data_IF_186797684341
#
_entry.id   IF_186797684341
#
_cell.length_a   1.000
_cell.length_b   1.000
_cell.length_c   1.000
_cell.angle_alpha   90.00
_cell.angle_beta   90.00
_cell.angle_gamma   90.00
#
_symmetry.space_group_name_H-M   'P 1'
#
loop_
_entity.id
_entity.type
_entity.pdbx_description
1 polymer ?
#
# COMPACT_ATOMS: atom_id res chain seq x y z
N UNK A 1 13.95 -62.69 -18.08
CA UNK A 1 13.54 -61.66 -16.81
C UNK A 1 14.08 -60.41 -16.94
N UNK A 2 13.67 -59.34 -17.44
CA UNK A 2 14.38 -58.40 -18.16
C UNK A 2 14.53 -57.85 -16.94
N UNK A 3 15.55 -56.76 -16.46
CA UNK A 3 15.71 -55.85 -15.24
C UNK A 3 14.92 -54.52 -15.40
N UNK A 4 14.32 -54.57 -14.15
CA UNK A 4 13.72 -53.05 -14.22
C UNK A 4 13.90 -51.91 -15.00
N UNK A 5 15.59 -51.28 -14.92
CA UNK A 5 15.56 -50.49 -16.20
C UNK A 5 15.27 -50.87 -17.39
N UNK A 6 15.47 -52.15 -17.97
CA UNK A 6 15.23 -52.18 -19.46
C UNK A 6 13.54 -52.50 -19.73
N UNK A 7 12.62 -52.57 -18.99
CA UNK A 7 11.58 -52.26 -18.84
C UNK A 7 11.21 -51.21 -18.76
N UNK A 8 11.42 -49.81 -17.91
CA UNK A 8 11.33 -48.23 -18.02
C UNK A 8 11.60 -48.07 -19.78
N UNK A 9 12.86 -48.32 -20.53
CA UNK A 9 13.08 -48.32 -21.45
C UNK A 9 12.20 -48.54 -22.68
N UNK A 10 11.69 -49.53 -22.64
CA UNK A 10 10.87 -50.12 -23.47
C UNK A 10 9.16 -49.75 -23.51
N UNK A 11 8.86 -49.12 -22.35
CA UNK A 11 7.96 -47.76 -21.51
C UNK A 11 7.92 -46.86 -22.30
N UNK A 12 9.29 -45.89 -22.10
CA UNK A 12 9.59 -45.12 -22.69
C UNK A 12 9.48 -44.64 -24.32
N UNK A 13 10.09 -46.03 -25.18
CA UNK A 13 9.95 -45.86 -26.39
C UNK A 13 8.47 -46.34 -27.48
N UNK A 14 7.83 -46.88 -26.33
CA UNK A 14 6.24 -46.68 -26.79
C UNK A 14 5.29 -45.79 -26.78
N UNK A 15 5.53 -45.12 -25.52
CA UNK A 15 5.08 -43.77 -25.04
C UNK A 15 5.30 -42.64 -26.71
N UNK A 16 6.68 -42.35 -26.53
CA UNK A 16 7.10 -41.97 -27.59
C UNK A 16 6.75 -42.06 -29.33
N UNK A 17 6.43 -43.62 -29.33
CA UNK A 17 6.15 -44.17 -30.40
C UNK A 17 4.92 -43.22 -30.70
N UNK A 18 3.77 -43.49 -29.49
CA UNK A 18 2.32 -42.79 -29.43
C UNK A 18 2.39 -41.15 -29.60
N UNK A 19 3.36 -40.70 -29.07
CA UNK A 19 3.32 -39.05 -29.14
C UNK A 19 3.93 -38.92 -30.72
N UNK A 20 4.26 -39.67 -31.38
CA UNK A 20 5.32 -39.07 -32.45
C UNK A 20 4.04 -39.54 -33.75
N UNK A 21 3.05 -40.62 -33.67
CA UNK A 21 1.86 -40.93 -34.26
C UNK A 21 1.06 -40.12 -33.69
N UNK A 22 0.36 -39.44 -32.96
CA UNK A 22 -0.20 -38.06 -32.62
C UNK A 22 0.45 -36.72 -33.36
N UNK A 23 1.47 -36.40 -34.19
CA UNK A 23 2.58 -35.33 -34.76
C UNK A 23 2.29 -34.53 -33.55
N UNK A 24 2.68 -35.02 -32.16
CA UNK A 24 2.90 -33.61 -31.53
C UNK A 24 4.45 -33.11 -30.88
N UNK A 25 5.15 -32.77 -32.05
CA UNK A 25 6.42 -32.64 -31.84
C UNK A 25 7.37 -32.93 -30.62
N UNK A 26 6.93 -33.59 -29.44
CA UNK A 26 7.42 -33.61 -28.00
C UNK A 26 8.08 -34.81 -28.08
N UNK A 27 8.59 -35.54 -27.53
CA UNK A 27 9.49 -36.74 -26.92
C UNK A 27 10.07 -36.39 -25.74
N UNK A 28 9.32 -37.33 -24.98
CA UNK A 28 10.23 -37.74 -23.69
C UNK A 28 11.22 -38.28 -23.26
N UNK A 29 12.63 -38.02 -22.60
CA UNK A 29 14.05 -38.29 -22.68
C UNK A 29 14.17 -38.27 -20.91
N UNK A 30 14.75 -39.61 -20.93
CA UNK A 30 15.24 -39.68 -19.41
C UNK A 30 16.62 -39.18 -19.45
N UNK A 31 16.72 -38.38 -17.80
CA UNK A 31 18.03 -37.55 -18.06
C UNK A 31 18.55 -38.07 -16.54
N UNK A 32 19.34 -39.06 -16.41
CA UNK A 32 19.75 -39.31 -14.67
C UNK A 32 18.56 -39.89 -14.41
N UNK A 33 17.98 -39.42 -13.00
CA UNK A 33 17.14 -40.20 -12.53
C UNK A 33 15.36 -39.27 -12.90
N UNK A 34 15.94 -38.66 -14.18
CA UNK A 34 14.44 -37.44 -14.33
C UNK A 34 13.89 -37.95 -15.58
N UNK A 35 12.65 -37.05 -15.90
CA UNK A 35 12.37 -37.70 -16.88
C UNK A 35 12.06 -35.37 -17.67
N UNK A 36 12.88 -35.83 -18.97
CA UNK A 36 12.33 -34.06 -19.69
C UNK A 36 11.30 -34.48 -20.90
N UNK A 37 11.35 -33.39 -21.34
CA UNK A 37 10.73 -33.05 -22.77
C UNK A 37 11.36 -32.86 -23.85
N UNK A 38 12.30 -33.03 -24.76
CA UNK A 38 12.68 -32.41 -26.04
C UNK A 38 11.43 -32.21 -27.20
N UNK A 39 11.76 -30.82 -27.67
CA UNK A 39 11.31 -30.91 -29.09
C UNK A 39 11.08 -29.33 -29.28
N UNK A 40 10.75 -28.72 -30.18
CA UNK A 40 10.82 -27.46 -31.23
C UNK A 40 9.82 -26.67 -29.86
N UNK A 41 10.48 -25.97 -29.21
CA UNK A 41 10.03 -24.84 -28.72
C UNK A 41 10.20 -23.23 -28.69
N UNK A 42 9.65 -22.53 -28.59
CA UNK A 42 9.60 -20.63 -28.44
C UNK A 42 11.21 -20.71 -27.61
N UNK A 43 11.45 -20.24 -27.97
CA UNK A 43 12.91 -19.11 -27.71
C UNK A 43 12.61 -19.25 -26.37
N UNK A 44 13.64 -19.19 -25.09
CA UNK A 44 13.63 -18.96 -23.65
C UNK A 44 13.69 -17.09 -23.43
N UNK A 45 13.02 -16.65 -22.71
CA UNK A 45 12.94 -15.37 -22.02
C UNK A 45 14.90 -15.04 -22.09
N UNK A 46 14.91 -14.26 -22.72
CA UNK A 46 16.38 -13.47 -22.89
C UNK A 46 17.63 -14.44 -23.55
N UNK A 47 16.88 -15.18 -24.74
CA UNK A 47 17.64 -15.74 -25.54
C UNK A 47 17.79 -14.89 -26.74
N UNK A 48 19.15 -15.03 -27.53
CA UNK A 48 19.42 -14.67 -28.58
C UNK A 48 19.07 -15.18 -30.14
N UNK A 49 18.19 -15.88 -30.34
CA UNK A 49 17.43 -16.83 -30.58
C UNK A 49 15.89 -16.12 -31.22
N UNK A 50 15.59 -15.97 -32.38
CA UNK A 50 13.83 -15.14 -33.09
C UNK A 50 13.26 -16.56 -32.98
N UNK A 51 13.58 -18.14 -33.20
CA UNK A 51 12.97 -18.75 -33.79
C UNK A 51 12.64 -20.07 -32.89
N UNK A 52 11.39 -20.53 -33.04
CA UNK A 52 11.35 -21.87 -32.58
C UNK A 52 12.49 -22.91 -32.53
N UNK A 53 13.03 -23.35 -32.20
CA UNK A 53 14.32 -24.48 -32.46
C UNK A 53 14.17 -26.11 -31.22
N UNK A 54 15.20 -26.15 -31.17
CA UNK A 54 15.00 -28.04 -30.43
C UNK A 54 15.23 -27.21 -29.08
N UNK A 55 14.63 -27.82 -27.92
CA UNK A 55 14.77 -27.10 -26.54
C UNK A 55 14.67 -28.71 -25.82
N UNK A 56 15.14 -28.38 -24.55
CA UNK A 56 14.67 -29.64 -23.50
C UNK A 56 14.00 -28.58 -22.56
N UNK A 57 13.07 -29.30 -21.63
CA UNK A 57 12.31 -28.66 -20.81
C UNK A 57 12.36 -29.64 -19.94
N UNK A 58 12.83 -29.37 -18.88
CA UNK A 58 12.54 -30.54 -17.23
C UNK A 58 11.21 -30.83 -16.94
N UNK A 59 10.87 -31.93 -16.40
CA UNK A 59 9.19 -31.70 -15.85
C UNK A 59 9.60 -32.18 -14.79
N UNK A 60 10.45 -32.09 -13.87
CA UNK A 60 10.69 -32.46 -12.62
C UNK A 60 10.53 -33.87 -12.19
N UNK A 61 9.70 -34.73 -13.01
CA UNK A 61 9.16 -36.17 -12.55
C UNK A 61 10.27 -36.99 -12.54
N UNK A 62 10.28 -38.07 -11.88
CA UNK A 62 11.05 -39.34 -11.69
C UNK A 62 11.35 -40.20 -12.81
N UNK A 63 12.26 -40.80 -13.03
CA UNK A 63 12.18 -41.54 -13.89
C UNK A 63 11.29 -43.27 -13.20
N UNK A 64 9.90 -43.26 -12.94
CA UNK A 64 9.67 -44.38 -12.98
C UNK A 64 7.89 -44.53 -13.79
N UNK A 65 7.63 -45.57 -13.66
CA UNK A 65 6.11 -45.64 -14.50
C UNK A 65 5.49 -44.91 -13.84
N UNK A 66 5.28 -44.23 -13.02
CA UNK A 66 4.21 -43.64 -12.19
C UNK A 66 4.56 -42.05 -13.04
N UNK A 67 5.94 -42.10 -13.08
CA UNK A 67 6.44 -40.51 -13.83
C UNK A 67 6.07 -40.28 -14.94
N UNK A 68 5.81 -41.77 -15.71
CA UNK A 68 6.49 -41.97 -17.44
C UNK A 68 5.07 -41.40 -17.61
N UNK A 69 3.65 -41.84 -16.94
CA UNK A 69 2.46 -41.85 -17.18
C UNK A 69 2.18 -40.53 -17.06
N UNK A 70 2.41 -39.34 -16.13
CA UNK A 70 2.38 -38.07 -15.96
C UNK A 70 3.22 -37.16 -17.13
N UNK A 71 4.42 -37.61 -17.12
CA UNK A 71 5.23 -37.03 -18.37
C UNK A 71 4.44 -36.78 -19.63
N UNK A 72 3.74 -38.37 -20.30
CA UNK A 72 2.71 -38.62 -20.93
C UNK A 72 1.85 -37.28 -20.81
N UNK A 73 1.21 -37.38 -20.12
CA UNK A 73 -0.08 -36.11 -20.28
C UNK A 73 0.38 -34.85 -20.15
N UNK A 74 1.75 -34.58 -19.32
CA UNK A 74 2.02 -33.13 -19.59
C UNK A 74 2.79 -33.06 -21.05
N UNK A 75 3.60 -33.97 -21.53
CA UNK A 75 3.41 -34.01 -23.31
C UNK A 75 2.12 -33.25 -24.23
N UNK A 76 1.10 -34.01 -23.50
CA UNK A 76 -0.08 -33.58 -24.73
C UNK A 76 -0.87 -32.24 -24.25
N UNK A 77 -0.63 -31.97 -22.81
CA UNK A 77 -0.85 -30.53 -22.27
C UNK A 77 0.01 -29.44 -23.33
N UNK A 78 1.13 -29.62 -23.05
CA UNK A 78 2.24 -28.79 -23.45
C UNK A 78 1.98 -29.06 -25.09
N UNK A 79 1.60 -29.68 -25.76
CA UNK A 79 1.72 -29.76 -27.01
C UNK A 79 0.41 -29.26 -27.93
N UNK A 80 -0.60 -29.02 -26.98
CA UNK A 80 -1.83 -28.83 -26.67
C UNK A 80 -1.44 -26.96 -26.90
N UNK A 81 -0.98 -26.61 -25.69
CA UNK A 81 -0.38 -25.32 -25.72
C UNK A 81 0.62 -24.60 -26.94
N UNK A 82 1.26 -25.49 -27.36
CA UNK A 82 1.95 -24.89 -28.59
C UNK A 82 1.38 -25.06 -29.66
N UNK A 83 0.56 -25.60 -29.75
CA UNK A 83 -0.45 -25.46 -31.36
C UNK A 83 -1.41 -24.56 -31.39
N UNK A 84 -2.01 -23.94 -29.94
CA UNK A 84 -2.83 -23.02 -29.43
C UNK A 84 -2.03 -21.43 -29.70
N UNK A 85 -0.32 -22.05 -29.76
CA UNK A 85 0.41 -20.89 -29.11
C UNK A 85 0.22 -19.87 -27.87
N UNK A 86 -0.14 -20.51 -26.46
CA UNK A 86 -0.36 -20.48 -25.48
C UNK A 86 0.94 -20.81 -24.29
N UNK A 87 2.08 -21.90 -24.78
CA UNK A 87 3.00 -22.21 -24.21
C UNK A 87 3.94 -20.80 -23.63
N UNK A 88 4.45 -21.35 -22.15
CA UNK A 88 4.72 -19.89 -21.26
C UNK A 88 6.23 -21.19 -20.73
N UNK A 89 7.21 -20.79 -21.16
CA UNK A 89 8.45 -20.86 -20.05
C UNK A 89 8.61 -20.72 -18.74
N UNK A 90 8.24 -19.16 -18.25
CA UNK A 90 7.30 -19.19 -16.73
C UNK A 90 6.57 -20.54 -16.01
N UNK A 91 6.02 -20.98 -16.89
CA UNK A 91 5.07 -22.32 -16.22
C UNK A 91 5.53 -23.60 -15.90
N UNK A 92 7.31 -23.52 -16.24
CA UNK A 92 7.81 -24.74 -16.01
C UNK A 92 9.11 -24.42 -15.68
N UNK A 93 9.78 -23.08 -15.98
CA UNK A 93 10.94 -22.27 -14.98
C UNK A 93 11.06 -22.16 -13.85
N UNK A 94 10.91 -23.28 -13.04
CA UNK A 94 11.30 -23.07 -11.71
C UNK A 94 12.59 -21.88 -11.52
N UNK A 95 11.67 -20.97 -10.61
CA UNK A 95 12.42 -19.87 -9.59
C UNK A 95 13.24 -20.63 -8.81
N UNK A 96 14.68 -20.41 -9.26
CA UNK A 96 15.62 -21.37 -8.26
C UNK A 96 15.71 -20.76 -7.00
N UNK A 97 15.39 -21.51 -5.40
CA UNK A 97 15.33 -21.26 -4.45
C UNK A 97 13.88 -20.92 -3.61
N UNK A 98 13.10 -20.62 -4.29
CA UNK A 98 11.69 -20.77 -3.63
C UNK A 98 10.81 -22.03 -3.35
N UNK A 99 11.45 -23.24 -3.72
CA UNK A 99 10.27 -24.80 -2.62
C UNK A 99 8.89 -24.73 -3.13
N UNK A 100 8.09 -24.59 -2.35
CA UNK A 100 6.33 -24.84 -3.26
C UNK A 100 5.24 -23.34 -4.05
N UNK A 101 6.39 -22.23 -3.49
CA UNK A 101 5.85 -21.00 -3.83
C UNK A 101 6.17 -20.74 -5.14
N UNK A 102 7.19 -21.59 -5.99
CA UNK A 102 8.00 -21.34 -6.96
C UNK A 102 7.23 -22.56 -8.19
N UNK A 103 6.00 -23.12 -7.13
CA UNK A 103 5.18 -23.90 -8.11
C UNK A 103 3.73 -23.30 -8.52
N UNK A 104 3.28 -22.01 -7.85
CA UNK A 104 2.43 -21.43 -7.43
C UNK A 104 1.99 -20.63 -8.48
N UNK A 105 0.98 -20.11 -9.61
CA UNK A 105 0.72 -19.02 -10.09
C UNK A 105 1.03 -17.85 -9.69
N UNK A 106 0.93 -16.73 -11.06
CA UNK A 106 1.24 -15.62 -9.83
C UNK A 106 0.10 -14.75 -9.07
N UNK A 107 -1.01 -15.59 -9.30
CA UNK A 107 -2.03 -14.86 -8.46
C UNK A 107 -2.15 -15.77 -7.13
N UNK A 108 -1.99 -17.12 -7.27
CA UNK A 108 -1.90 -18.14 -5.83
C UNK A 108 -0.45 -17.10 -4.79
N UNK A 109 0.33 -16.77 -5.85
CA UNK A 109 1.92 -16.24 -5.03
C UNK A 109 1.02 -14.88 -4.53
N UNK A 110 0.29 -14.28 -5.14
CA UNK A 110 0.11 -12.59 -4.95
C UNK A 110 -1.05 -12.89 -3.15
N UNK A 111 -1.47 -13.96 -3.76
CA UNK A 111 -2.97 -14.76 -2.24
C UNK A 111 -1.94 -15.38 -1.01
N UNK A 112 -0.70 -15.68 -1.72
CA UNK A 112 0.06 -16.35 -0.30
C UNK A 112 0.50 -15.27 0.40
N UNK A 113 1.09 -14.30 -0.55
CA UNK A 113 1.48 -13.01 0.08
C UNK A 113 0.90 -12.16 0.94
N UNK A 114 -0.38 -12.15 0.67
CA UNK A 114 -1.53 -11.29 1.28
C UNK A 114 -1.63 -12.05 2.81
N UNK A 115 -1.89 -13.42 2.64
CA UNK A 115 -2.07 -14.20 4.11
C UNK A 115 -1.00 -13.97 4.96
N UNK A 116 0.18 -14.42 4.01
CA UNK A 116 1.47 -13.97 4.93
C UNK A 116 1.81 -12.44 5.85
N UNK A 117 1.32 -11.74 4.75
CA UNK A 117 1.52 -10.00 4.81
C UNK A 117 0.12 -9.72 6.24
N UNK A 118 -1.00 -10.10 6.30
CA UNK A 118 -1.92 -10.37 7.29
C UNK A 118 -1.35 -10.82 8.65
N UNK A 119 -1.22 -12.14 8.80
CA UNK A 119 -0.71 -12.56 9.37
C UNK A 119 0.51 -12.07 10.61
N UNK A 120 1.30 -10.94 9.94
CA UNK A 120 2.30 -10.17 10.85
C UNK A 120 1.27 -9.13 11.95
N UNK A 121 0.19 -9.37 12.09
CA UNK A 121 -0.06 -8.72 13.16
C UNK A 121 -0.15 -7.31 13.15
N UNK A 122 1.12 -6.47 13.17
CA UNK A 122 0.91 -5.28 13.46
C UNK A 122 0.76 -4.43 11.78
N UNK A 123 -0.20 -4.64 10.74
CA UNK A 123 -0.36 -4.08 9.75
C UNK A 123 -1.83 -3.83 9.60
N UNK A 124 -2.52 -2.94 9.40
CA UNK A 124 -3.82 -3.03 8.80
C UNK A 124 -3.75 -3.22 7.80
N UNK A 125 -5.01 -4.20 7.58
CA UNK A 125 -5.87 -4.28 6.54
C UNK A 125 -6.17 -3.08 5.06
N UNK A 126 -6.51 -2.07 5.78
CA UNK A 126 -6.16 -1.22 5.05
C UNK A 126 -5.37 -0.49 4.50
N UNK A 127 -3.87 -0.60 4.89
CA UNK A 127 -2.76 -0.10 4.21
C UNK A 127 -2.83 -1.64 2.91
N UNK A 128 -3.36 -2.95 3.25
CA UNK A 128 -2.95 -3.63 2.09
C UNK A 128 -3.84 -3.20 1.20
N UNK A 129 -5.14 -3.23 1.01
CA UNK A 129 -6.23 -2.78 0.76
C UNK A 129 -5.82 -1.67 -0.13
N UNK A 130 -5.49 -0.29 0.29
CA UNK A 130 -5.07 0.77 -0.82
C UNK A 130 -3.92 0.78 -0.71
N UNK A 131 -2.79 0.46 -0.74
CA UNK A 131 -1.14 0.42 -0.81
C UNK A 131 -0.85 -0.33 -1.64
N UNK A 132 -0.60 -1.77 -1.38
CA UNK A 132 -0.12 -3.17 -1.85
C UNK A 132 -1.23 -3.75 -2.92
N UNK A 133 -2.45 -3.87 -3.09
CA UNK A 133 -3.29 -4.96 -3.84
C UNK A 133 -3.41 -4.41 -5.05
N UNK A 134 -3.91 -2.92 -5.26
CA UNK A 134 -4.08 -2.33 -6.30
C UNK A 134 -2.65 -2.35 -7.35
N UNK A 135 -1.21 -2.14 -6.85
CA UNK A 135 -0.51 -2.82 -7.78
C UNK A 135 0.19 -3.80 -7.84
N UNK A 136 -0.53 -5.28 -7.12
CA UNK A 136 -0.31 -6.35 -7.39
C UNK A 136 -1.12 -6.55 -8.38
N UNK A 137 -2.75 -5.91 -8.36
CA UNK A 137 -3.94 -6.31 -9.49
C UNK A 137 -3.03 -5.78 -10.63
N UNK A 138 -2.83 -4.83 -10.70
CA UNK A 138 -1.76 -4.25 -12.02
C UNK A 138 -0.96 -5.05 -12.72
N UNK A 139 0.15 -5.67 -11.80
CA UNK A 139 0.68 -6.78 -11.66
C UNK A 139 0.07 -7.79 -12.62
N UNK A 140 -0.21 -8.49 -12.08
CA UNK A 140 -1.51 -9.57 -12.85
C UNK A 140 -2.17 -9.65 -13.47
N UNK A 141 -3.01 -8.01 -14.22
CA UNK A 141 -3.32 -7.88 -15.67
C UNK A 141 -1.87 -7.12 -16.58
N UNK A 142 -0.66 -6.73 -16.11
CA UNK A 142 0.18 -6.79 -16.95
C UNK A 142 0.81 -7.98 -17.19
N UNK A 143 0.87 -8.93 -16.44
CA UNK A 143 1.05 -10.55 -16.61
C UNK A 143 0.32 -11.47 -17.83
N UNK A 144 -0.85 -10.69 -17.55
CA UNK A 144 -2.36 -11.79 -18.63
C UNK A 144 -1.99 -11.23 -20.02
N UNK A 145 -1.73 -9.69 -20.32
CA UNK A 145 -1.22 -8.59 -21.40
C UNK A 145 0.10 -9.24 -22.04
N UNK A 146 1.27 -9.48 -20.98
CA UNK A 146 2.39 -9.28 -21.55
C UNK A 146 2.99 -11.10 -20.98
N UNK A 147 2.24 -11.84 -21.58
CA UNK A 147 3.22 -13.06 -21.00
C UNK A 147 4.48 -13.81 -20.94
N UNK A 148 4.91 -12.90 -22.42
CA UNK A 148 6.58 -13.66 -22.32
C UNK A 148 7.35 -12.61 -21.41
N UNK A 149 7.11 -11.46 -20.88
CA UNK A 149 7.49 -10.76 -19.90
C UNK A 149 7.34 -11.54 -18.36
N UNK A 150 8.69 -11.47 -18.04
CA UNK A 150 9.87 -11.84 -16.48
C UNK A 150 8.98 -10.99 -15.34
N UNK A 151 8.87 -11.28 -14.62
CA UNK A 151 8.24 -10.41 -13.25
C UNK A 151 9.39 -9.02 -12.86
N UNK A 152 10.19 -9.18 -13.07
CA UNK A 152 11.21 -8.09 -13.45
C UNK A 152 10.82 -7.03 -14.06
N UNK A 153 10.56 -7.42 -15.67
CA UNK A 153 10.37 -7.03 -17.18
C UNK A 153 8.96 -6.13 -17.00
N UNK A 154 8.02 -6.99 -16.20
CA UNK A 154 6.24 -6.48 -16.01
C UNK A 154 6.42 -5.20 -14.43
N UNK A 155 7.23 -5.44 -13.58
CA UNK A 155 7.57 -4.84 -12.20
C UNK A 155 8.13 -3.32 -13.21
N UNK A 156 8.63 -3.29 -13.92
CA UNK A 156 9.45 -2.07 -14.34
C UNK A 156 8.87 -1.18 -15.53
N UNK A 157 8.13 -2.34 -16.44
CA UNK A 157 7.18 -1.81 -17.28
C UNK A 157 6.01 -0.84 -16.85
N UNK A 158 5.32 -1.00 -15.50
CA UNK A 158 4.13 -0.68 -14.63
C UNK A 158 5.02 0.81 -14.33
N UNK A 159 6.48 0.41 -13.82
CA UNK A 159 6.79 1.48 -12.48
C UNK A 159 7.46 2.52 -13.77
N UNK A 160 7.18 2.62 -15.25
CA UNK A 160 7.48 3.28 -16.07
C UNK A 160 6.48 4.13 -16.38
N UNK A 161 5.28 3.43 -16.55
CA UNK A 161 4.08 4.34 -16.49
C UNK A 161 3.57 5.62 -15.61
N UNK A 162 4.05 5.53 -14.42
CA UNK A 162 4.03 5.97 -13.21
C UNK A 162 4.97 7.30 -13.02
N UNK A 163 4.79 8.89 -13.35
CA UNK A 163 5.93 9.45 -13.36
C UNK A 163 6.45 9.53 -11.85
N UNK A 164 8.09 9.85 -12.23
CA UNK A 164 9.06 9.70 -11.42
C UNK A 164 9.09 10.76 -9.60
N UNK A 165 8.24 11.73 -10.27
CA UNK A 165 8.05 12.10 -9.02
C UNK A 165 6.41 11.94 -8.22
N UNK A 166 5.83 11.21 -7.92
CA UNK A 166 4.36 11.16 -7.49
C UNK A 166 4.98 10.24 -6.32
N UNK A 167 3.93 10.29 -5.62
CA UNK A 167 3.65 9.51 -4.24
C UNK A 167 3.46 8.12 -4.61
N UNK A 168 2.75 7.83 -5.85
CA UNK A 168 2.36 6.58 -5.79
C UNK A 168 3.13 5.43 -6.63
N UNK A 169 4.19 6.44 -7.21
CA UNK A 169 5.13 5.59 -7.67
C UNK A 169 6.20 4.90 -6.52
N UNK A 170 6.32 5.60 -5.63
CA UNK A 170 6.66 5.39 -4.14
C UNK A 170 6.30 4.33 -3.66
N UNK A 171 4.82 4.54 -3.53
CA UNK A 171 4.15 3.28 -2.75
C UNK A 171 4.16 1.67 -3.63
N UNK A 172 4.09 2.26 -4.88
CA UNK A 172 4.35 1.19 -6.02
C UNK A 172 5.48 0.22 -5.73
N UNK A 173 6.81 1.05 -5.52
CA UNK A 173 8.04 0.75 -5.66
C UNK A 173 7.80 -0.57 -4.10
N UNK A 174 7.14 0.23 -3.08
CA UNK A 174 7.53 -0.47 -1.73
C UNK A 174 6.29 -1.79 -1.77
N UNK A 175 4.83 -1.90 -2.48
CA UNK A 175 4.53 -2.82 -2.77
C UNK A 175 5.45 -4.07 -3.31
N UNK A 176 6.14 -4.03 -4.79
CA UNK A 176 6.79 -4.67 -5.41
C UNK A 176 7.84 -4.86 -4.68
N UNK A 177 8.40 -4.61 -4.06
CA UNK A 177 9.84 -4.56 -2.86
C UNK A 177 9.08 -5.33 -1.85
N UNK A 178 8.07 -5.28 -1.11
CA UNK A 178 7.58 -6.66 -0.59
C UNK A 178 7.23 -7.71 -1.09
N UNK A 179 6.85 -7.49 -1.98
CA UNK A 179 6.19 -9.03 -2.75
C UNK A 179 6.95 -9.99 -3.07
N UNK A 180 8.65 -8.84 -4.05
CA UNK A 180 9.50 -9.51 -3.97
C UNK A 180 10.35 -9.48 -3.31
N UNK A 181 10.80 -9.57 -1.56
CA UNK A 181 11.00 -9.96 -0.68
C UNK A 181 10.47 -11.40 -0.13
N UNK A 182 9.15 -11.51 -0.23
CA UNK A 182 8.67 -12.52 0.22
C UNK A 182 9.10 -13.60 -1.05
N UNK A 183 8.87 -13.48 -1.92
CA UNK A 183 9.05 -14.56 -2.93
C UNK A 183 10.67 -15.08 -3.26
N UNK A 184 11.38 -13.95 -2.38
CA UNK A 184 13.23 -14.32 -2.02
C UNK A 184 13.90 -13.85 -3.94
N UNK A 185 13.36 -13.07 -4.52
CA UNK A 185 13.99 -12.77 -6.07
C UNK A 185 14.42 -11.72 -6.04
N UNK A 186 15.70 -11.59 -6.00
CA UNK A 186 16.19 -10.31 -6.03
C UNK A 186 16.11 -9.92 -8.12
N UNK A 187 16.15 -8.52 -8.25
CA UNK A 187 15.39 -7.43 -9.30
C UNK A 187 17.00 -7.31 -9.47
N UNK A 188 17.30 -7.54 -10.82
CA UNK A 188 18.17 -6.86 -11.51
C UNK A 188 18.85 -5.80 -11.22
N UNK A 189 17.65 -4.31 -11.26
CA UNK A 189 17.85 -3.19 -10.83
C UNK A 189 17.15 -2.33 -9.43
N UNK A 190 17.71 -2.34 -8.43
CA UNK A 190 16.91 -1.72 -7.33
C UNK A 190 15.99 -1.43 -7.17
N UNK A 191 14.80 -1.33 -6.66
CA UNK A 191 13.55 -0.73 -6.89
C UNK A 191 13.83 0.99 -6.42
N UNK A 192 14.40 1.04 -5.09
CA UNK A 192 15.18 2.29 -4.58
C UNK A 192 15.32 3.58 -5.59
N UNK A 193 16.08 2.69 -6.81
CA UNK A 193 16.45 3.66 -8.10
C UNK A 193 15.09 4.09 -8.94
N UNK A 194 14.29 3.57 -8.64
CA UNK A 194 13.02 4.24 -9.69
C UNK A 194 11.76 5.19 -8.53
N UNK A 195 12.54 4.81 -7.25
CA UNK A 195 11.38 6.11 -5.91
C UNK A 195 11.01 7.23 -6.65
N UNK A 196 12.23 8.00 -7.28
CA UNK A 196 12.54 9.33 -7.79
C UNK A 196 12.77 10.31 -6.54
N UNK A 197 12.94 11.52 -7.03
CA UNK A 197 13.18 12.52 -6.27
C UNK A 197 12.35 13.35 -5.26
N UNK A 198 11.21 12.60 -5.08
CA UNK A 198 9.87 13.14 -4.73
C UNK A 198 10.31 12.87 -3.11
N UNK A 199 11.17 13.88 -2.16
CA UNK A 199 11.31 14.14 -0.80
C UNK A 199 10.04 14.81 -0.77
N UNK A 200 9.55 14.97 0.27
CA UNK A 200 8.89 15.82 1.51
C UNK A 200 8.94 17.29 1.13
N UNK A 201 10.21 17.63 0.70
CA UNK A 201 10.37 18.64 0.35
C UNK A 201 9.98 19.45 -0.93
N UNK A 202 9.47 18.52 -2.47
CA UNK A 202 9.30 18.92 -3.06
C UNK A 202 7.14 19.61 -3.19
N UNK A 203 6.65 19.35 -2.01
CA UNK A 203 5.73 19.70 -1.74
C UNK A 203 5.53 21.28 -1.24
N UNK A 204 4.67 22.04 -2.68
CA UNK A 204 4.46 23.36 -2.78
C UNK A 204 4.19 24.27 -1.41
N UNK A 205 4.76 25.20 -0.83
CA UNK A 205 3.82 25.95 0.43
C UNK A 205 2.58 25.75 0.20
N UNK A 206 2.21 25.59 1.61
CA UNK A 206 0.82 24.99 1.98
C UNK A 206 0.15 26.63 2.72
N UNK A 207 -0.93 26.98 1.70
CA UNK A 207 -1.54 28.18 2.28
C UNK A 207 -2.78 27.45 3.47
N UNK A 208 -2.23 28.31 4.53
CA UNK A 208 -2.97 27.79 5.74
C UNK A 208 -3.86 29.02 6.25
N UNK A 209 -5.07 28.57 6.62
CA UNK A 209 -6.18 29.78 7.12
C UNK A 209 -5.77 30.23 8.15
N UNK A 210 -6.29 31.75 8.26
CA UNK A 210 -5.68 32.69 9.36
C UNK A 210 -7.11 32.57 10.39
N UNK A 211 -7.12 32.83 11.77
CA UNK A 211 -7.86 32.52 12.77
C UNK A 211 -9.24 33.32 11.78
N UNK A 212 -8.93 34.78 11.32
CA UNK A 212 -10.30 35.33 10.58
C UNK A 212 -10.96 34.59 10.23
N UNK A 213 -10.02 33.68 8.49
CA UNK A 213 -10.89 32.97 7.81
C UNK A 213 -11.73 32.10 8.57
N UNK A 214 -10.94 30.94 9.88
CA UNK A 214 -11.17 29.92 10.21
C UNK A 214 -12.96 30.59 10.90
N UNK A 215 -12.83 31.66 11.40
CA UNK A 215 -13.95 32.01 12.08
C UNK A 215 -15.06 32.75 11.29
N UNK A 216 -14.45 33.26 9.98
CA UNK A 216 -15.62 33.72 9.35
C UNK A 216 -16.11 32.06 8.76
N UNK A 217 -15.35 30.88 8.14
CA UNK A 217 -15.97 29.53 7.58
C UNK A 217 -16.94 29.14 8.48
N UNK A 218 -16.79 29.09 9.65
CA UNK A 218 -17.71 28.10 10.89
C UNK A 218 -19.22 29.52 10.48
N UNK A 219 -19.12 31.05 10.39
CA UNK A 219 -20.46 30.96 10.17
C UNK A 219 -21.11 30.78 8.92
N UNK A 220 -20.34 30.20 7.92
CA UNK A 220 -21.28 29.75 6.49
C UNK A 220 -21.92 28.53 6.78
N UNK A 221 -21.73 27.40 7.79
CA UNK A 221 -21.65 26.09 7.83
C UNK A 221 -23.09 25.98 8.44
N UNK A 222 -23.84 25.81 7.33
CA UNK A 222 -25.84 25.90 8.05
C UNK A 222 -26.39 24.78 9.13
N UNK A 223 -25.95 23.86 8.94
CA UNK A 223 -26.37 22.42 10.11
C UNK A 223 -25.62 22.78 10.94
N UNK A 224 -25.74 23.02 12.39
CA UNK A 224 -25.14 23.19 13.53
C UNK A 224 -24.63 21.76 14.14
N UNK A 225 -24.65 20.50 13.42
CA UNK A 225 -24.16 19.52 13.87
C UNK A 225 -22.83 19.21 13.09
N UNK A 226 -22.59 19.44 11.89
CA UNK A 226 -21.24 20.00 11.35
C UNK A 226 -20.41 20.81 11.83
N UNK A 227 -21.41 22.17 11.89
CA UNK A 227 -20.69 23.46 12.83
C UNK A 227 -20.21 23.16 13.70
N UNK A 228 -20.12 22.12 14.60
CA UNK A 228 -20.30 21.39 16.16
C UNK A 228 -18.74 20.63 15.57
N UNK A 229 -18.79 19.74 14.91
CA UNK A 229 -17.80 19.31 14.04
C UNK A 229 -16.36 19.86 13.54
N UNK A 230 -17.01 20.91 12.95
CA UNK A 230 -15.70 21.86 12.29
C UNK A 230 -15.20 22.71 13.60
N UNK A 231 -16.09 23.27 14.73
CA UNK A 231 -15.16 24.21 15.41
C UNK A 231 -14.86 22.87 16.66
N UNK A 232 -15.17 21.64 17.09
CA UNK A 232 -14.12 20.97 17.46
C UNK A 232 -12.81 20.89 17.12
N UNK A 233 -12.95 20.60 15.43
CA UNK A 233 -12.01 19.76 14.33
C UNK A 233 -10.84 21.21 14.57
N UNK A 234 -11.09 22.76 14.54
CA UNK A 234 -10.50 24.09 14.48
C UNK A 234 -9.73 24.23 15.99
N UNK A 235 -10.31 23.69 16.84
CA UNK A 235 -9.98 24.07 18.38
C UNK A 235 -9.16 22.97 19.08
N UNK A 236 -9.03 22.24 18.45
CA UNK A 236 -8.38 20.95 19.22
C UNK A 236 -7.69 20.20 18.48
N UNK A 237 -7.42 19.92 16.64
CA UNK A 237 -6.58 20.09 16.04
C UNK A 237 -6.67 18.67 15.74
N UNK A 238 -7.95 18.36 15.54
CA UNK A 238 -8.26 16.71 15.57
C UNK A 238 -7.87 16.09 14.21
N UNK A 239 -7.50 15.23 14.15
CA UNK A 239 -8.12 14.16 12.73
C UNK A 239 -9.42 14.08 12.34
N UNK A 240 -9.46 13.98 10.74
CA UNK A 240 -11.30 14.09 10.42
C UNK A 240 -12.41 13.15 10.92
N UNK A 241 -11.65 11.53 11.76
CA UNK A 241 -11.97 10.72 12.12
C UNK A 241 -11.87 11.06 13.60
N UNK A 242 -11.42 11.48 14.19
CA UNK A 242 -11.19 11.44 15.66
C UNK A 242 -12.23 12.04 16.39
N UNK A 243 -12.07 12.93 15.75
CA UNK A 243 -14.25 14.27 16.45
C UNK A 243 -14.87 13.05 16.95
N UNK A 244 -15.70 12.15 16.08
CA UNK A 244 -16.40 11.18 16.32
C UNK A 244 -16.08 10.60 17.70
N UNK A 245 -15.18 10.29 18.05
CA UNK A 245 -14.21 9.35 19.16
C UNK A 245 -13.72 10.07 20.21
N UNK A 246 -14.24 11.28 20.67
CA UNK A 246 -13.60 11.95 21.79
C UNK A 246 -14.65 11.84 23.07
N UNK A 247 -13.89 11.60 24.04
CA UNK A 247 -14.62 11.92 25.32
C UNK A 247 -15.11 13.73 25.31
N UNK A 248 -16.16 14.08 25.51
CA UNK A 248 -16.67 15.36 25.69
C UNK A 248 -16.87 15.89 27.25
N UNK A 249 -16.83 14.60 27.91
CA UNK A 249 -17.71 14.97 29.08
C UNK A 249 -17.29 16.32 30.06
N UNK A 250 -15.55 16.61 29.75
CA UNK A 250 -14.93 17.59 30.55
C UNK A 250 -15.46 18.65 30.01
N UNK A 251 -16.35 18.83 28.65
CA UNK A 251 -16.60 20.30 28.21
C UNK A 251 -18.05 20.38 28.59
N UNK A 252 -18.52 18.91 28.71
CA UNK A 252 -20.06 19.10 29.38
C UNK A 252 -19.84 19.81 30.67
N UNK A 253 -19.55 19.40 31.71
CA UNK A 253 -19.51 19.78 33.74
C UNK A 253 -18.78 21.31 33.27
N UNK A 254 -17.94 22.03 32.58
CA UNK A 254 -17.82 23.29 32.76
C UNK A 254 -15.75 22.94 32.84
N UNK A 255 -15.20 22.25 32.75
CA UNK A 255 -13.66 21.95 32.65
C UNK A 255 -13.17 23.66 32.32
N UNK A 256 -12.99 24.08 33.27
CA UNK A 256 -11.67 25.36 32.81
C UNK A 256 -10.87 25.32 31.99
N UNK A 257 -9.88 23.88 31.75
CA UNK A 257 -8.90 23.78 31.00
C UNK A 257 -9.76 23.21 30.08
N UNK A 258 -10.57 22.83 29.59
CA UNK A 258 -11.75 22.39 27.98
C UNK A 258 -10.94 21.28 27.41
N UNK A 259 -10.42 20.44 28.57
CA UNK A 259 -9.39 19.35 27.73
C UNK A 259 -10.38 18.27 27.28
N UNK A 260 -10.43 17.53 26.31
CA UNK A 260 -10.96 16.38 25.60
C UNK A 260 -9.49 15.16 25.70
N UNK A 261 -10.56 13.88 25.90
CA UNK A 261 -9.44 12.84 25.15
C UNK A 261 -10.38 12.04 23.78
N UNK A 262 -8.97 12.06 23.07
CA UNK A 262 -9.31 11.21 21.84
C UNK A 262 -9.10 9.28 22.34
N UNK A 263 -10.24 8.91 22.33
CA UNK A 263 -10.45 7.17 22.63
C UNK A 263 -9.46 6.73 21.40
N UNK A 264 -9.04 5.40 21.92
CA UNK A 264 -8.09 4.24 21.34
C UNK A 264 -8.88 4.09 20.15
N UNK A 265 -8.63 4.78 18.98
CA UNK A 265 -9.03 4.04 17.70
C UNK A 265 -7.80 3.34 16.78
N UNK A 266 -8.00 2.28 17.04
CA UNK A 266 -6.71 1.33 16.60
C UNK A 266 -5.21 1.66 15.65
N UNK A 267 -4.92 3.17 15.39
CA UNK A 267 -3.64 3.47 15.17
C UNK A 267 -2.88 4.31 15.75
N UNK A 268 -3.65 5.13 16.68
CA UNK A 268 -3.23 6.81 17.05
C UNK A 268 -2.86 6.56 18.61
N UNK A 269 -3.88 5.54 19.64
CA UNK A 269 -3.15 5.87 21.16
C UNK A 269 -4.51 6.71 21.31
N UNK A 270 -4.50 6.16 22.51
CA UNK A 270 -5.36 7.35 23.48
C UNK A 270 -3.92 9.14 23.36
N UNK A 271 -4.72 9.82 23.25
CA UNK A 271 -4.55 11.18 24.06
C UNK A 271 -5.16 12.71 24.28
N UNK A 272 -4.86 13.14 24.75
CA UNK A 272 -5.17 14.39 25.53
C UNK A 272 -4.84 15.98 24.66
N UNK A 273 -6.03 16.68 24.65
CA UNK A 273 -5.85 17.43 23.98
C UNK A 273 -6.05 18.89 24.33
N UNK A 274 -5.76 19.98 24.62
CA UNK A 274 -6.56 21.11 24.75
C UNK A 274 -6.52 22.50 23.95
N UNK A 275 -7.69 23.26 24.06
CA UNK A 275 -8.02 23.92 23.25
C UNK A 275 -6.84 25.38 23.01
N UNK A 276 -6.62 25.39 21.51
CA UNK A 276 -5.75 26.97 21.13
C UNK A 276 -6.70 27.00 19.77
N UNK A 277 -7.11 28.29 20.48
CA UNK A 277 -6.88 28.86 21.49
C UNK A 277 -8.09 28.32 22.37
N UNK A 278 -7.86 28.68 23.45
CA UNK A 278 -8.88 28.58 24.57
C UNK A 278 -10.33 28.84 24.68
N UNK A 279 -10.44 30.17 23.91
CA UNK A 279 -11.72 31.30 23.69
C UNK A 279 -12.49 30.48 22.99
N UNK A 280 -12.11 29.37 21.93
CA UNK A 280 -12.54 28.83 20.94
C UNK A 280 -13.38 28.06 21.51
N UNK A 281 -13.84 27.24 22.43
CA UNK A 281 -14.72 26.62 23.49
C UNK A 281 -15.71 27.44 23.32
N UNK A 282 -15.85 28.40 24.03
CA UNK A 282 -17.57 29.46 23.76
C UNK A 282 -17.55 29.87 22.54
N UNK A 283 -16.37 30.84 21.84
CA UNK A 283 -16.78 30.95 20.34
C UNK A 283 -17.80 30.29 19.51
N UNK A 284 -17.39 28.65 19.94
CA UNK A 284 -17.79 27.56 18.89
C UNK A 284 -19.05 27.36 19.55
N UNK A 285 -19.04 27.02 21.07
CA UNK A 285 -20.12 26.67 21.86
C UNK A 285 -20.20 25.31 22.02
N UNK A 286 -18.91 24.79 22.15
CA UNK A 286 -18.32 23.60 22.42
C UNK A 286 -18.99 22.46 23.70
N UNK A 287 -19.30 23.29 24.74
CA UNK A 287 -19.75 22.74 25.81
C UNK A 287 -21.29 22.04 25.61
N UNK A 288 -21.77 21.96 24.17
CA UNK A 288 -23.48 21.60 24.48
C UNK A 288 -22.69 20.50 22.72
N UNK A 289 -22.35 19.34 23.27
CA UNK A 289 -21.72 18.44 21.84
C UNK A 289 -23.42 18.37 21.63
N UNK A 290 -22.98 18.25 20.16
CA UNK A 290 -23.89 17.73 19.06
C UNK A 290 -23.32 17.36 17.68
N UNK A 291 -23.14 16.53 17.91
CA UNK A 291 -22.05 15.49 16.66
C UNK A 291 -23.34 14.74 15.58
N UNK A 292 -23.18 14.80 14.28
CA UNK A 292 -23.87 14.06 13.45
C UNK A 292 -24.37 12.76 13.16
N UNK A 293 -25.42 11.90 13.16
CA UNK A 293 -25.30 10.87 13.34
C UNK A 293 -24.96 10.28 12.08
N UNK A 294 -23.62 9.73 12.55
CA UNK A 294 -23.11 8.84 11.24
C UNK A 294 -22.65 7.58 11.87
N UNK A 295 -22.79 6.73 10.75
CA UNK A 295 -22.03 5.28 11.19
C UNK A 295 -20.38 5.46 11.76
N UNK A 296 -20.09 4.92 12.95
CA UNK A 296 -19.47 5.08 13.69
C UNK A 296 -18.54 3.98 14.39
N UNK A 297 -19.20 2.51 14.06
CA UNK A 297 -19.75 0.81 14.49
C UNK A 297 -18.36 0.46 13.48
N UNK A 298 -16.66 0.48 13.96
CA UNK A 298 -15.63 0.03 13.53
C UNK A 298 -15.95 -1.56 12.86
N UNK A 299 -17.30 -1.91 13.36
CA UNK A 299 -17.45 -3.42 12.52
C UNK A 299 -17.69 -3.35 10.91
N UNK A 300 -18.26 -2.07 10.72
CA UNK A 300 -19.39 -1.69 9.56
C UNK A 300 -18.78 -0.84 8.55
N UNK A 301 -17.90 0.05 9.65
CA UNK A 301 -16.80 0.87 8.36
C UNK A 301 -15.61 1.18 9.04
N UNK A 302 -15.01 1.90 8.19
CA UNK A 302 -13.46 2.05 8.72
C UNK A 302 -13.15 3.75 9.01
N UNK A 303 -12.57 4.13 9.71
CA UNK A 303 -11.63 5.43 9.98
C UNK A 303 -11.33 6.47 8.92
N UNK A 304 -11.30 5.66 7.92
CA UNK A 304 -11.25 6.02 6.71
C UNK A 304 -12.33 6.75 5.84
N UNK A 305 -13.09 5.76 5.51
CA UNK A 305 -14.55 6.02 5.71
C UNK A 305 -15.29 7.61 6.20
N UNK A 306 -15.35 7.17 7.64
CA UNK A 306 -16.02 8.58 8.67
C UNK A 306 -15.02 9.50 8.19
N UNK A 307 -13.42 9.61 8.20
CA UNK A 307 -12.73 10.73 7.84
C UNK A 307 -13.21 11.50 6.64
N UNK A 308 -13.80 10.44 5.47
CA UNK A 308 -14.27 10.85 3.98
C UNK A 308 -15.33 11.71 4.10
N UNK A 309 -16.10 11.55 5.26
CA UNK A 309 -17.25 11.87 4.97
C UNK A 309 -17.36 13.65 5.75
N UNK A 310 -16.44 13.73 6.25
CA UNK A 310 -15.99 15.28 6.78
C UNK A 310 -15.43 16.29 5.66
N UNK A 311 -14.41 15.59 5.02
CA UNK A 311 -13.99 16.28 3.78
C UNK A 311 -15.37 16.61 2.81
N UNK A 312 -15.93 15.55 2.15
CA UNK A 312 -17.46 15.62 1.55
C UNK A 312 -18.10 16.84 1.76
N UNK A 313 -18.62 16.74 3.39
CA UNK A 313 -19.07 17.86 4.11
C UNK A 313 -18.37 19.26 3.70
N UNK A 314 -17.24 19.46 4.06
CA UNK A 314 -16.13 20.48 4.04
C UNK A 314 -16.43 21.06 2.23
N UNK A 315 -16.57 20.15 1.38
CA UNK A 315 -16.69 20.43 0.44
C UNK A 315 -17.96 21.03 -0.45
N UNK A 316 -18.97 20.38 -0.26
CA UNK A 316 -20.30 20.45 -0.06
C UNK A 316 -21.08 21.66 0.38
N UNK A 317 -20.22 22.15 1.69
CA UNK A 317 -20.02 23.64 1.78
C UNK A 317 -19.61 24.82 1.38
N UNK A 318 -18.56 24.15 0.76
CA UNK A 318 -17.66 25.19 -0.41
C UNK A 318 -16.54 25.86 0.21
N UNK A 319 -16.26 25.06 1.56
CA UNK A 319 -15.34 25.85 2.32
C UNK A 319 -14.18 26.07 1.59
N UNK A 320 -13.03 27.07 2.10
CA UNK A 320 -11.99 27.77 0.96
C UNK A 320 -10.65 26.96 1.30
N UNK A 321 -10.75 25.85 2.20
CA UNK A 321 -9.91 24.84 2.60
C UNK A 321 -10.32 23.38 2.97
N UNK A 322 -9.32 22.86 3.37
CA UNK A 322 -9.63 21.03 3.75
C UNK A 322 -9.91 20.81 5.21
N UNK A 323 -10.32 19.97 5.70
CA UNK A 323 -10.32 19.97 7.07
C UNK A 323 -9.40 19.45 7.63
N UNK A 324 -8.32 18.91 7.27
CA UNK A 324 -6.89 19.14 7.14
C UNK A 324 -6.24 20.06 7.64
N UNK A 325 -6.31 21.18 6.79
CA UNK A 325 -5.76 22.50 7.06
C UNK A 325 -6.12 23.29 8.37
N UNK A 326 -7.65 22.65 9.17
CA UNK A 326 -7.40 23.09 10.30
C UNK A 326 -6.37 22.62 11.33
N UNK A 327 -6.32 21.29 11.38
CA UNK A 327 -5.13 20.53 12.28
C UNK A 327 -3.48 21.32 11.94
N UNK A 328 -3.16 21.38 10.53
CA UNK A 328 -2.36 22.51 10.30
C UNK A 328 -2.23 23.41 11.00
N UNK A 329 -3.30 24.61 11.01
CA UNK A 329 -3.51 25.77 11.70
C UNK A 329 -3.01 25.94 13.24
N UNK A 330 -3.90 24.74 13.81
CA UNK A 330 -3.89 24.70 15.24
C UNK A 330 -2.28 24.23 15.70
N UNK A 331 -1.60 23.15 15.04
CA UNK A 331 -0.18 23.04 15.28
C UNK A 331 0.62 24.55 15.23
N UNK A 332 -0.10 25.11 14.30
CA UNK A 332 0.90 26.43 13.97
C UNK A 332 0.52 27.71 14.96
N UNK A 333 -0.12 27.63 15.34
CA UNK A 333 -0.64 28.06 16.70
C UNK A 333 -0.46 27.82 18.06
N UNK A 334 -0.26 26.83 18.21
CA UNK A 334 0.54 25.67 19.57
C UNK A 334 2.33 26.31 19.53
N UNK A 335 2.31 26.93 18.24
CA UNK A 335 4.18 27.29 18.05
C UNK A 335 3.60 28.82 18.86
N UNK A 336 3.03 29.92 18.01
CA UNK A 336 2.46 30.91 18.21
C UNK A 336 2.68 30.94 19.89
N UNK A 337 1.83 30.33 20.71
CA UNK A 337 1.99 29.75 22.11
C UNK A 337 2.91 29.72 22.95
N UNK A 338 3.88 29.52 22.52
CA UNK A 338 5.32 28.28 23.33
C UNK A 338 5.01 27.04 23.24
N UNK A 339 3.73 26.44 23.08
CA UNK A 339 3.87 25.42 23.65
C UNK A 339 5.15 24.36 23.08
N UNK A 340 5.83 23.58 23.92
CA UNK A 340 6.90 22.91 23.41
C UNK A 340 6.34 21.58 22.30
N UNK A 341 7.16 21.83 21.27
CA UNK A 341 6.69 21.04 20.06
C UNK A 341 6.48 19.11 21.00
N UNK A 342 7.55 18.63 21.66
CA UNK A 342 6.83 17.18 22.33
C UNK A 342 5.15 17.08 23.02
N UNK A 343 5.42 18.38 23.37
CA UNK A 343 3.72 18.55 23.79
C UNK A 343 2.94 18.37 22.86
N UNK A 344 2.99 19.38 21.93
CA UNK A 344 2.23 19.58 20.79
C UNK A 344 1.78 17.88 20.36
N UNK A 345 2.79 17.41 19.69
CA UNK A 345 3.25 15.96 19.07
C UNK A 345 2.57 15.04 19.78
N UNK A 346 2.75 15.06 21.06
CA UNK A 346 1.30 13.96 22.06
C UNK A 346 -0.15 14.21 22.13
N UNK A 347 -0.29 15.82 22.21
CA UNK A 347 -1.63 15.81 21.74
C UNK A 347 -2.39 15.97 20.47
N UNK A 348 -1.19 15.74 19.58
CA UNK A 348 -1.34 15.26 18.04
C UNK A 348 -1.34 13.72 18.11
N UNK A 349 -1.26 12.96 19.10
CA UNK A 349 -0.92 11.44 18.58
C UNK A 349 -0.37 10.87 17.43
N UNK A 350 1.28 11.84 17.52
CA UNK A 350 2.96 11.35 16.52
C UNK A 350 3.38 11.54 17.50
N UNK A 351 4.93 10.91 16.82
CA UNK A 351 6.19 11.51 17.41
C UNK A 351 6.53 12.81 16.94
N UNK A 352 7.70 12.88 17.89
CA UNK A 352 8.05 14.46 17.60
C UNK A 352 8.99 14.56 16.19
N UNK A 353 9.43 13.51 15.50
CA UNK A 353 9.51 13.28 14.57
C UNK A 353 8.75 14.02 13.27
N UNK A 354 7.43 13.14 13.61
CA UNK A 354 7.04 13.12 12.45
C UNK A 354 6.22 14.52 12.81
N UNK A 355 5.98 15.48 14.10
CA UNK A 355 5.35 16.54 13.88
C UNK A 355 6.47 17.70 13.66
N UNK A 356 7.43 17.26 13.55
CA UNK A 356 8.51 18.76 12.81
C UNK A 356 8.65 18.70 11.28
N UNK A 357 8.66 16.88 10.75
CA UNK A 357 8.29 16.87 9.42
C UNK A 357 7.33 17.38 8.95
N UNK A 358 6.51 17.42 9.32
CA UNK A 358 4.80 17.90 9.33
C UNK A 358 4.56 19.38 8.85
N UNK A 359 4.54 20.12 10.33
CA UNK A 359 4.28 20.95 10.59
C UNK A 359 5.36 22.17 10.36
N UNK A 360 6.60 22.03 10.71
CA UNK A 360 7.77 23.01 10.96
C UNK A 360 7.86 23.24 10.07
N UNK A 361 7.93 22.74 8.34
CA UNK A 361 8.09 23.17 7.40
C UNK A 361 7.06 24.27 6.91
N UNK A 362 6.06 24.40 7.67
CA UNK A 362 4.95 25.79 7.23
C UNK A 362 5.04 26.93 7.94
N UNK A 363 6.05 26.45 8.76
CA UNK A 363 6.36 28.03 9.25
C UNK A 363 6.39 28.90 8.63
N UNK A 364 5.94 30.12 7.76
CA UNK A 364 6.54 31.21 6.71
C UNK A 364 7.25 32.05 7.95
N UNK A 365 8.07 32.84 7.28
CA UNK A 365 8.55 33.80 7.68
C UNK A 365 8.01 35.02 8.58
N UNK A 366 6.88 35.13 8.46
CA UNK A 366 5.71 35.60 9.55
C UNK A 366 5.46 34.80 10.63
N UNK A 367 5.90 33.50 10.58
CA UNK A 367 5.27 32.77 12.10
C UNK A 367 6.68 32.98 12.55
N UNK A 368 7.67 32.86 11.83
CA UNK A 368 9.32 32.93 12.77
C UNK A 368 9.30 34.57 13.13
N UNK A 369 8.59 34.73 12.51
CA UNK A 369 8.99 36.92 13.33
C UNK A 369 7.96 37.03 14.46
N UNK A 370 7.10 36.46 14.36
CA UNK A 370 6.29 36.75 15.48
C UNK A 370 6.46 36.04 16.94
N UNK A 371 6.89 34.56 16.30
CA UNK A 371 7.20 33.72 17.28
C UNK A 371 8.65 34.40 18.07
N UNK A 372 9.58 34.62 17.66
CA UNK A 372 10.79 35.75 17.95
C UNK A 372 10.35 36.89 18.31
N UNK A 373 9.41 37.72 17.68
CA UNK A 373 9.23 39.06 18.83
C UNK A 373 8.16 38.57 20.25
N UNK A 374 7.90 37.51 19.92
CA UNK A 374 7.37 37.34 21.35
C UNK A 374 8.47 36.91 22.88
N UNK A 375 9.05 36.12 22.24
CA UNK A 375 10.07 35.49 23.10
C UNK A 375 10.88 36.84 23.23
N UNK A 376 11.43 37.25 22.47
CA UNK A 376 12.09 38.94 22.50
C UNK A 376 11.42 40.18 23.54
N UNK A 377 10.10 40.12 23.72
CA UNK A 377 9.40 40.95 24.65
C UNK A 377 9.03 40.30 25.40
N UNK A 378 9.29 39.19 26.29
CA UNK A 378 9.19 38.53 27.41
C UNK A 378 10.36 38.28 27.95
N UNK A 379 11.36 38.81 27.17
CA UNK A 379 13.03 39.20 27.71
C UNK A 379 13.01 40.38 28.26
N UNK A 380 12.43 41.21 27.61
CA UNK A 380 12.14 42.84 27.81
C UNK A 380 11.54 42.94 29.21
N UNK A 381 10.82 42.05 29.43
CA UNK A 381 10.14 42.55 31.53
C UNK A 381 10.54 41.11 32.19
N UNK A 382 11.20 40.34 31.66
CA UNK A 382 12.21 39.85 33.15
C UNK A 382 13.22 40.33 33.34
#
# INVERSE_FOLDING_TARGET
>A
MATSPQKLDQQLQQVNQRLKLAQLGLQIEQRGQRLSLRGTLPPRPGSHRLRPHQQRLSLGLPATPSGLKAAEKAAKIIAAKLLENTFRWQDYERVKGLGRLGELSLGEQIAAFETAWLAQGNLSRTTWETAYLPYLRQLLKAAAAHPDYSLAELIYGLLQQIPADQRQRQVACTAFQGFCRFLGVALPIPLAQFWGTYSRRSLQPRELPSDEEILAAYQQIPNPQWRYVYGLMATYGLRNHEVFFCDLSGLVTGDPQGMIEVQETTKTGCHQVWPFPPQWVEVFGLRSPQLPRINTDLTKTTLQRIGQRVNQQFRRYGLPFRPYDLRHAWAVRTIHYGLPDTVAARMMGHSVAIHTQTYHRWLTLRDQRQAVTRVLTQCEYS
#
